data_IF_803190296556
#
_entry.id   IF_803190296556
#
_cell.length_a   1.000
_cell.length_b   1.000
_cell.length_c   1.000
_cell.angle_alpha   90.00
_cell.angle_beta   90.00
_cell.angle_gamma   90.00
#
_symmetry.space_group_name_H-M   'P 1'
#
loop_
_entity.id
_entity.type
_entity.pdbx_description
1 polymer ?
#
# COMPACT_ATOMS: atom_id res chain seq x y z
N UNK A 1 14.14 -15.82 1.16
CA UNK A 1 14.08 -14.93 0.13
C UNK A 1 15.35 -13.58 1.17
N UNK A 2 16.59 -13.34 0.49
CA UNK A 2 17.26 -12.24 0.92
C UNK A 2 16.81 -11.06 1.38
N UNK A 3 17.35 -10.13 2.49
CA UNK A 3 17.11 -8.71 2.80
C UNK A 3 16.81 -7.97 1.48
N UNK A 4 17.91 -7.53 0.67
CA UNK A 4 18.38 -7.03 -0.30
C UNK A 4 16.86 -7.26 -1.43
N UNK A 5 16.57 -8.68 -2.09
CA UNK A 5 15.54 -8.98 -2.72
C UNK A 5 13.95 -8.01 -2.22
N UNK A 6 13.95 -8.70 -0.83
CA UNK A 6 12.93 -8.08 -0.43
C UNK A 6 12.46 -6.27 -0.48
N UNK A 7 14.11 -5.34 0.21
CA UNK A 7 13.53 -3.94 -0.36
C UNK A 7 13.51 -3.66 -1.60
N UNK A 8 13.86 -4.34 -2.59
CA UNK A 8 13.86 -3.98 -4.40
C UNK A 8 12.27 -4.20 -4.46
N UNK A 9 11.84 -5.66 -3.91
CA UNK A 9 10.27 -6.04 -4.74
C UNK A 9 9.16 -5.11 -3.79
N UNK A 10 9.64 -4.30 -2.55
CA UNK A 10 9.15 -3.38 -2.30
C UNK A 10 8.89 -2.47 -2.63
N UNK A 11 10.29 -1.77 -3.42
CA UNK A 11 10.57 -0.55 -4.12
C UNK A 11 9.59 -0.54 -5.24
N UNK A 12 9.53 -1.71 -6.04
CA UNK A 12 9.33 -1.91 -7.63
C UNK A 12 7.30 -1.94 -7.19
N UNK A 13 7.32 -2.53 -6.34
CA UNK A 13 6.22 -2.80 -6.22
C UNK A 13 5.31 -0.85 -5.59
N UNK A 14 5.56 -0.16 -5.11
CA UNK A 14 5.62 1.03 -4.54
C UNK A 14 5.34 1.88 -5.78
N UNK A 15 6.81 1.71 -7.06
CA UNK A 15 6.32 2.47 -8.16
C UNK A 15 5.69 2.00 -8.98
N UNK A 16 5.76 1.28 -8.98
CA UNK A 16 3.98 0.52 -9.98
C UNK A 16 2.53 1.05 -9.34
N UNK A 17 2.66 0.79 -8.14
CA UNK A 17 1.43 1.58 -7.68
C UNK A 17 1.05 3.09 -8.30
N UNK A 18 2.34 3.83 -7.69
CA UNK A 18 2.17 5.26 -8.07
C UNK A 18 2.15 5.81 -9.30
N UNK A 19 2.99 5.04 -10.49
CA UNK A 19 2.45 4.86 -11.95
C UNK A 19 0.84 4.56 -12.09
N UNK A 20 0.66 3.50 -11.75
CA UNK A 20 -1.14 3.07 -11.83
C UNK A 20 -1.93 4.19 -11.57
N UNK A 21 -1.81 4.66 -10.14
CA UNK A 21 -2.40 5.85 -9.44
C UNK A 21 -2.36 7.04 -11.13
N UNK A 22 -1.26 7.43 -11.20
CA UNK A 22 -0.73 8.71 -12.14
C UNK A 22 -1.25 8.39 -13.50
N UNK A 23 -1.21 7.14 -13.87
CA UNK A 23 -2.00 6.87 -15.27
C UNK A 23 -3.35 6.50 -15.49
N UNK A 24 -3.57 5.73 -14.42
CA UNK A 24 -5.29 4.71 -14.51
C UNK A 24 -5.95 5.89 -13.60
N UNK A 25 -5.60 6.21 -12.70
CA UNK A 25 -6.31 6.87 -11.81
C UNK A 25 -6.90 6.23 -10.44
N UNK A 26 -5.91 5.05 -10.57
CA UNK A 26 -6.82 3.70 -9.35
C UNK A 26 -5.89 4.10 -8.06
N UNK A 27 -6.72 4.45 -7.47
CA UNK A 27 -6.14 4.32 -6.05
C UNK A 27 -6.95 3.47 -5.01
N UNK A 28 -5.79 3.02 -3.34
CA UNK A 28 -6.62 2.65 -2.70
C UNK A 28 -7.16 3.81 -1.38
N UNK A 29 -7.87 4.63 -2.02
CA UNK A 29 -8.40 5.19 -0.78
C UNK A 29 -8.69 5.52 0.74
N UNK A 30 -9.52 3.81 0.86
CA UNK A 30 -9.85 3.60 1.93
C UNK A 30 -9.05 3.02 2.68
N UNK A 31 -7.67 2.44 2.36
CA UNK A 31 -6.66 1.88 3.13
C UNK A 31 -5.66 2.94 3.47
N UNK A 32 -5.84 3.80 2.90
CA UNK A 32 -4.63 5.51 3.28
C UNK A 32 -5.44 5.80 3.88
N UNK A 33 -7.15 5.96 4.36
CA UNK A 33 -8.24 6.99 5.56
C UNK A 33 -7.87 5.95 6.57
N UNK A 34 -7.94 4.39 6.29
CA UNK A 34 -8.14 3.66 7.41
C UNK A 34 -6.63 3.91 8.42
N UNK A 35 -5.65 3.94 7.61
CA UNK A 35 -3.88 4.28 8.18
C UNK A 35 -3.81 5.86 8.57
N UNK A 36 -3.94 6.57 8.39
CA UNK A 36 -4.26 8.11 8.82
C UNK A 36 -4.84 8.20 10.18
N UNK A 37 -5.79 7.32 10.14
CA UNK A 37 -6.58 7.11 11.17
C UNK A 37 -5.80 6.25 12.47
N UNK A 38 -5.28 5.36 11.74
CA UNK A 38 -4.77 4.61 13.00
C UNK A 38 -3.42 4.95 13.29
N UNK A 39 -2.39 6.01 12.47
CA UNK A 39 -1.60 6.36 12.73
C UNK A 39 -2.12 7.96 13.96
N UNK A 40 -3.08 8.56 13.69
CA UNK A 40 -3.89 9.67 14.55
C UNK A 40 -3.99 8.82 15.68
N UNK A 41 -4.27 7.59 16.14
CA UNK A 41 -4.60 7.25 17.45
C UNK A 41 -3.51 6.45 17.99
N UNK A 42 -2.38 6.17 16.71
CA UNK A 42 -1.65 5.58 17.96
C UNK A 42 -0.61 7.11 18.52
N UNK A 43 -0.93 8.37 17.57
CA UNK A 43 -0.44 9.82 17.91
C UNK A 43 -0.95 10.07 19.52
N UNK A 44 -1.79 10.08 19.29
CA UNK A 44 -3.25 10.15 20.72
C UNK A 44 -2.72 9.82 22.25
N UNK A 45 -2.46 8.67 21.88
CA UNK A 45 -2.10 7.61 22.64
C UNK A 45 -0.69 7.89 23.42
N UNK A 46 0.26 8.13 22.49
CA UNK A 46 1.31 8.53 22.84
C UNK A 46 1.50 9.66 23.86
N UNK A 47 0.82 10.92 22.69
CA UNK A 47 0.60 12.35 24.17
C UNK A 47 -0.18 12.22 25.32
N UNK A 48 -0.84 10.92 25.29
CA UNK A 48 -1.59 10.97 26.73
C UNK A 48 -0.83 10.09 27.70
N UNK A 49 0.14 9.25 27.15
CA UNK A 49 0.99 8.57 27.97
C UNK A 49 2.41 9.76 28.19
N UNK A 50 2.43 10.79 28.24
CA UNK A 50 3.14 11.84 28.38
C UNK A 50 4.29 11.50 27.32
N UNK A 51 4.04 10.37 26.29
CA UNK A 51 5.15 10.53 25.55
C UNK A 51 5.47 11.19 24.46
N UNK A 52 6.46 11.72 23.76
CA UNK A 52 6.39 12.90 22.37
C UNK A 52 5.11 11.92 21.18
N UNK A 53 5.22 12.92 20.48
CA UNK A 53 4.57 12.75 18.82
C UNK A 53 5.33 11.33 18.24
N UNK A 54 4.50 10.67 17.19
CA UNK A 54 5.54 9.42 16.75
C UNK A 54 6.33 10.43 15.53
N UNK A 55 7.42 9.86 15.74
CA UNK A 55 8.51 9.94 14.73
C UNK A 55 8.81 9.82 13.07
N UNK A 56 9.00 11.49 12.62
CA UNK A 56 9.01 11.28 11.15
C UNK A 56 9.12 9.76 10.54
N UNK A 57 10.50 9.18 10.85
CA UNK A 57 10.88 8.14 10.26
C UNK A 57 10.18 6.81 10.17
N UNK A 58 9.25 6.54 11.56
CA UNK A 58 8.77 5.12 11.87
C UNK A 58 7.40 5.67 11.23
N UNK A 59 6.62 7.52 11.20
CA UNK A 59 5.95 7.22 9.96
C UNK A 59 6.10 7.13 8.72
N UNK A 60 6.85 6.94 7.99
CA UNK A 60 7.53 6.16 6.50
C UNK A 60 7.28 5.36 6.33
N UNK A 61 7.74 4.18 7.46
CA UNK A 61 8.28 3.08 7.30
C UNK A 61 6.94 2.05 8.12
N UNK A 62 5.79 2.59 8.52
CA UNK A 62 4.91 2.01 8.29
C UNK A 62 4.55 0.99 7.32
N UNK A 63 4.84 0.55 5.84
CA UNK A 63 4.47 0.16 4.91
C UNK A 63 5.11 -1.21 4.29
N UNK A 64 4.68 -2.33 5.20
CA UNK A 64 5.04 -3.70 4.74
C UNK A 64 3.16 -4.00 4.32
N UNK A 65 2.56 -4.37 5.64
CA UNK A 65 1.80 -5.37 5.69
C UNK A 65 0.65 -5.89 5.10
N UNK A 66 0.13 -4.86 4.65
CA UNK A 66 -1.64 -4.50 3.97
C UNK A 66 -1.91 -4.01 3.16
N UNK A 67 -1.07 -2.81 2.86
CA UNK A 67 -1.79 -2.33 1.03
C UNK A 67 -1.11 -2.89 0.21
N UNK A 68 0.35 -3.78 0.26
CA UNK A 68 0.70 -4.43 -0.34
C UNK A 68 0.66 -5.80 -0.67
N UNK A 69 -0.39 -6.03 0.06
CA UNK A 69 -1.00 -7.82 -0.02
C UNK A 69 -2.17 -7.88 -1.38
N UNK A 70 -2.85 -7.20 -1.36
CA UNK A 70 -4.27 -6.59 -1.84
C UNK A 70 -3.28 -6.60 -3.25
N UNK A 71 -2.13 -5.62 -3.68
CA UNK A 71 -1.79 -5.58 -4.86
C UNK A 71 -0.66 -6.88 -4.91
N UNK A 72 0.08 -7.09 -4.07
CA UNK A 72 1.04 -8.01 -4.75
C UNK A 72 0.37 -9.59 -5.19
N UNK A 73 -1.30 -9.61 -4.14
CA UNK A 73 -1.86 -10.54 -4.80
C UNK A 73 -2.73 -10.55 -6.19
N UNK A 74 -2.80 -9.30 -6.33
CA UNK A 74 -3.31 -8.90 -7.97
C UNK A 74 -2.32 -8.91 -8.66
N UNK A 75 -0.88 -8.75 -8.13
CA UNK A 75 0.54 -8.66 -9.50
C UNK A 75 0.91 -9.95 -9.55
N UNK A 76 0.44 -10.85 -8.56
CA UNK A 76 0.40 -12.46 -9.10
C UNK A 76 -0.04 -13.13 -9.77
N UNK A 77 -1.07 -12.30 -9.68
CA UNK A 77 -2.62 -13.28 -10.29
C UNK A 77 -2.13 -12.75 -11.73
N UNK A 78 -1.76 -11.68 -12.23
CA UNK A 78 -1.93 -11.03 -13.26
C UNK A 78 -0.46 -10.99 -14.18
N UNK A 79 0.54 -10.91 -13.56
CA UNK A 79 2.05 -10.91 -14.16
C UNK A 79 2.18 -12.09 -14.99
N UNK A 80 1.85 -13.38 -14.41
CA UNK A 80 1.85 -14.56 -15.36
C UNK A 80 0.74 -14.83 -16.06
N UNK A 81 -0.32 -13.73 -16.38
CA UNK A 81 -1.20 -14.08 -17.11
C UNK A 81 -1.38 -13.42 -18.44
N UNK A 82 -1.64 -13.68 -19.41
CA UNK A 82 -1.98 -13.42 -20.58
C UNK A 82 -2.57 -12.48 -21.57
N UNK A 83 -3.55 -11.94 -20.54
CA UNK A 83 -4.24 -11.08 -20.15
C UNK A 83 -4.43 -9.62 -20.83
N UNK A 84 -5.20 -8.79 -21.54
CA UNK A 84 -5.28 -7.53 -21.49
C UNK A 84 -4.92 -6.72 -20.65
N UNK A 85 -3.93 -5.66 -20.14
CA UNK A 85 -3.79 -4.64 -19.49
C UNK A 85 -4.81 -4.06 -18.94
N UNK A 86 -6.07 -3.97 -19.50
CA UNK A 86 -7.12 -3.02 -19.23
C UNK A 86 -7.99 -4.17 -18.19
N UNK A 87 -8.14 -5.63 -18.17
CA UNK A 87 -8.78 -6.28 -17.83
C UNK A 87 -8.05 -6.22 -16.17
N UNK A 88 -7.02 -6.21 -16.23
CA UNK A 88 -6.05 -6.68 -15.03
C UNK A 88 -6.49 -5.29 -13.90
N UNK A 89 -6.82 -4.09 -14.95
CA UNK A 89 -6.48 -2.88 -14.15
C UNK A 89 -8.27 -2.76 -13.25
N UNK A 90 -9.14 -3.00 -14.39
CA UNK A 90 -10.32 -3.59 -14.23
C UNK A 90 -10.86 -3.83 -12.98
N UNK A 91 -9.46 -4.92 -12.88
CA UNK A 91 -9.97 -5.96 -11.58
C UNK A 91 -9.31 -5.32 -10.62
N UNK A 92 -8.21 -4.37 -10.34
CA UNK A 92 -7.65 -3.78 -9.44
C UNK A 92 -8.67 -2.99 -8.85
N UNK A 93 -8.72 -2.01 -9.66
CA UNK A 93 -10.32 -0.99 -9.61
C UNK A 93 -11.27 -1.52 -8.32
N UNK A 94 -12.21 -3.03 -8.85
CA UNK A 94 -12.61 -3.43 -8.44
C UNK A 94 -12.00 -4.29 -6.39
N UNK A 95 -10.90 -4.39 -6.74
CA UNK A 95 -10.29 -4.99 -5.29
C UNK A 95 -10.29 -3.77 -4.19
N UNK A 96 -9.91 -2.64 -5.17
CA UNK A 96 -9.84 -1.25 -4.13
C UNK A 96 -11.37 -1.07 -3.67
N UNK A 97 -12.25 -0.90 -4.50
CA UNK A 97 -13.78 -0.56 -4.19
C UNK A 97 -14.70 -1.49 -3.10
N UNK A 98 -14.53 -2.64 -2.73
CA UNK A 98 -14.55 -3.59 -1.81
C UNK A 98 -13.82 -3.33 -0.50
N UNK A 99 -14.08 -2.39 0.11
CA UNK A 99 -13.03 -2.13 0.89
C UNK A 99 -13.76 -0.73 1.92
#
# INVERSE_FOLDING_TARGET
MPARVRCLTHTLTLLLEEEIRDKACIDNVAEKCRRADELAKRDRSLRAAGLGAIQPLLRCVQRITQRATKFIRWLRNHLDSSRPNAEALARLTKIYATS
#
